data_IF_196861475751
#
_entry.id   IF_196861475751
#
_cell.length_a   1.000
_cell.length_b   1.000
_cell.length_c   1.000
_cell.angle_alpha   90.00
_cell.angle_beta   90.00
_cell.angle_gamma   90.00
#
_symmetry.space_group_name_H-M   'P 1'
#
loop_
_entity.id
_entity.type
_entity.pdbx_description
1 polymer ?
#
# COMPACT_ATOMS: atom_id res chain seq x y z
N UNK A 1 -11.87 15.10 -13.22
CA UNK A 1 -12.16 14.69 -12.11
C UNK A 1 -11.74 13.81 -11.59
N UNK A 2 -12.22 12.37 -13.38
CA UNK A 2 -11.78 10.93 -13.05
C UNK A 2 -10.00 11.02 -12.54
N UNK A 3 -9.30 11.60 -13.24
CA UNK A 3 -7.69 11.50 -12.95
C UNK A 3 -7.32 11.63 -11.70
N UNK A 4 -7.92 12.52 -11.01
CA UNK A 4 -7.19 12.69 -9.70
C UNK A 4 -7.71 11.53 -9.03
N UNK A 5 -9.28 10.89 -9.03
CA UNK A 5 -9.10 9.66 -8.06
C UNK A 5 -8.14 8.55 -8.70
N UNK A 6 -7.77 8.62 -10.21
CA UNK A 6 -6.84 7.98 -10.52
C UNK A 6 -5.05 7.94 -9.59
N UNK A 7 -4.65 9.28 -9.42
CA UNK A 7 -3.74 9.60 -8.89
C UNK A 7 -4.00 9.25 -7.93
N UNK A 8 -4.77 9.32 -6.86
CA UNK A 8 -5.36 9.17 -5.36
C UNK A 8 -4.92 7.66 -5.14
N UNK A 9 -5.43 6.23 -6.46
CA UNK A 9 -4.98 5.37 -6.40
C UNK A 9 -3.33 4.85 -6.79
N UNK A 10 -2.94 5.47 -7.37
CA UNK A 10 -1.38 5.13 -8.17
C UNK A 10 -0.24 5.91 -6.43
N UNK A 11 -0.68 6.90 -6.02
CA UNK A 11 -0.15 6.89 -4.71
C UNK A 11 0.72 5.82 -3.77
N UNK A 12 -0.98 4.89 -2.85
CA UNK A 12 -0.40 3.88 -2.30
C UNK A 12 0.52 2.87 -3.03
N UNK A 13 0.23 2.58 -4.62
CA UNK A 13 0.99 1.28 -5.46
C UNK A 13 2.49 1.72 -5.14
N UNK A 14 2.64 3.01 -5.42
CA UNK A 14 4.16 3.93 -5.56
C UNK A 14 4.78 4.06 -4.49
N UNK A 15 3.89 3.80 -2.92
CA UNK A 15 4.30 3.38 -1.30
C UNK A 15 4.57 2.07 -1.19
N UNK A 16 3.79 1.23 -2.16
CA UNK A 16 4.25 -0.11 -1.59
C UNK A 16 5.40 -0.51 -2.77
N UNK A 17 6.14 -0.02 -3.83
CA UNK A 17 7.20 -0.64 -4.86
C UNK A 17 8.28 0.08 -4.19
N UNK A 18 7.88 1.61 -3.17
CA UNK A 18 9.03 1.99 -2.61
C UNK A 18 9.42 0.82 -1.53
N UNK A 19 8.12 0.42 -0.22
CA UNK A 19 8.68 -0.47 0.52
C UNK A 19 9.41 -1.72 0.20
N UNK A 20 9.32 -2.33 -0.76
CA UNK A 20 9.75 -3.52 -1.54
C UNK A 20 11.28 -3.21 -1.66
N UNK A 21 11.39 -1.66 -2.24
CA UNK A 21 12.52 -1.50 -2.40
C UNK A 21 13.39 -1.52 -1.05
N UNK A 22 13.04 -0.87 -0.08
CA UNK A 22 13.46 -0.76 1.16
C UNK A 22 13.75 -1.79 2.27
N UNK A 23 13.13 -3.30 1.99
CA UNK A 23 13.26 -4.30 2.25
C UNK A 23 14.37 -4.91 1.71
N UNK A 24 14.28 -4.99 0.49
CA UNK A 24 15.06 -5.14 -0.30
C UNK A 24 16.80 -5.02 0.10
N UNK A 25 17.01 -3.13 0.36
CA UNK A 25 17.88 -2.61 0.82
C UNK A 25 18.06 -3.14 2.01
N UNK A 26 17.67 -3.59 3.40
CA UNK A 26 17.56 -4.29 4.61
C UNK A 26 18.05 -5.64 4.32
N UNK A 27 17.84 -6.37 3.63
CA UNK A 27 18.43 -7.82 3.31
C UNK A 27 20.11 -7.12 2.93
N UNK A 28 19.88 -6.92 2.11
CA UNK A 28 21.81 -6.58 1.04
C UNK A 28 22.72 -5.58 2.27
N UNK A 29 22.12 -5.38 3.31
CA UNK A 29 22.80 -4.11 3.88
C UNK A 29 23.21 -3.15 4.05
N UNK A 30 22.27 -2.44 2.69
CA UNK A 30 22.34 -1.18 2.47
C UNK A 30 21.56 -0.02 3.22
N UNK A 31 22.05 0.41 4.29
CA UNK A 31 21.45 1.05 5.01
C UNK A 31 21.33 2.53 4.61
N UNK A 32 20.13 3.31 4.77
CA UNK A 32 20.10 4.67 4.79
C UNK A 32 19.87 5.46 5.80
N UNK A 33 20.98 6.23 5.76
CA UNK A 33 20.73 7.61 7.38
C UNK A 33 19.50 7.81 7.52
N UNK A 34 18.60 7.91 7.07
CA UNK A 34 16.99 8.10 6.99
C UNK A 34 16.44 7.38 8.17
N UNK A 35 17.06 6.45 8.30
CA UNK A 35 16.58 5.22 9.31
C UNK A 35 17.31 5.07 10.18
N UNK A 36 17.61 4.76 12.07
CA UNK A 36 18.11 4.45 12.91
C UNK A 36 18.86 3.09 13.09
N UNK A 37 18.03 1.88 12.46
CA UNK A 37 18.48 0.56 12.51
C UNK A 37 18.14 -0.13 11.06
N UNK A 38 19.11 -0.95 10.45
CA UNK A 38 18.56 -1.95 9.12
C UNK A 38 17.34 -2.45 9.31
N UNK A 39 17.25 -3.22 10.64
CA UNK A 39 15.82 -3.85 10.63
C UNK A 39 14.59 -2.82 10.81
N UNK A 40 14.92 -1.90 11.46
CA UNK A 40 13.52 -0.61 11.55
C UNK A 40 13.42 -0.17 10.07
N UNK A 41 14.53 -0.17 8.90
CA UNK A 41 14.23 0.38 7.56
C UNK A 41 13.97 -0.86 7.12
N UNK A 42 14.12 -2.08 7.63
CA UNK A 42 12.94 -3.25 6.62
C UNK A 42 11.32 -3.70 7.19
N UNK A 43 11.49 -3.08 8.59
CA UNK A 43 10.07 -3.00 9.01
C UNK A 43 9.48 -2.05 8.35
N UNK A 44 9.79 -0.94 8.47
CA UNK A 44 9.14 0.42 7.87
C UNK A 44 8.97 -0.09 6.31
N UNK A 45 9.30 -0.77 5.35
CA UNK A 45 9.18 -1.24 4.16
C UNK A 45 8.00 -2.29 3.91
N UNK A 46 7.91 -3.01 4.89
CA UNK A 46 6.83 -3.96 4.99
C UNK A 46 5.72 -3.22 5.67
N UNK A 47 5.63 -2.15 6.43
CA UNK A 47 4.41 -1.16 6.33
C UNK A 47 3.99 -0.78 5.13
N UNK A 48 4.84 -0.05 4.90
CA UNK A 48 4.42 0.47 3.40
C UNK A 48 3.82 -0.66 2.52
N UNK A 49 4.41 -1.29 2.36
CA UNK A 49 4.05 -2.89 1.37
C UNK A 49 2.51 -3.23 1.96
N UNK A 50 2.16 -3.24 3.08
CA UNK A 50 1.10 -3.92 3.42
C UNK A 50 -0.19 -2.66 3.71
N UNK A 51 0.52 -1.65 4.40
CA UNK A 51 -0.16 -0.23 4.13
C UNK A 51 -0.74 -0.19 2.37
N UNK A 52 -0.11 -0.43 1.68
CA UNK A 52 -0.33 0.08 0.30
C UNK A 52 -1.04 -0.99 -0.54
N UNK A 53 -1.05 -2.12 -0.41
CA UNK A 53 -2.10 -2.95 -0.60
C UNK A 53 -3.58 -3.03 0.32
N UNK A 54 -3.05 -2.97 1.43
CA UNK A 54 -4.76 -2.61 2.59
C UNK A 54 -5.52 -1.52 2.21
N UNK A 55 -4.74 -0.53 1.07
CA UNK A 55 -5.54 0.66 1.27
C UNK A 55 -6.14 0.15 -0.43
N UNK A 56 -5.17 -0.01 -1.19
CA UNK A 56 -6.11 -0.64 -2.60
C UNK A 56 -7.13 -1.46 -2.18
N UNK A 57 -7.03 -2.36 -1.40
CA UNK A 57 -7.68 -3.26 -1.25
C UNK A 57 -9.19 -2.63 -0.90
N UNK A 58 -8.99 -2.09 0.31
CA UNK A 58 -9.79 -1.14 0.76
C UNK A 58 -10.63 0.06 -0.06
N UNK A 59 -9.62 0.33 -1.33
CA UNK A 59 -10.35 1.18 -2.21
C UNK A 59 -11.41 0.84 -2.36
N UNK A 60 -10.90 -0.53 -3.60
CA UNK A 60 -11.70 -1.28 -4.54
C UNK A 60 -12.77 -1.69 -4.03
N UNK A 61 -12.77 -2.26 -2.31
CA UNK A 61 -14.27 -2.66 -1.58
C UNK A 61 -15.26 -1.57 -1.18
N UNK A 62 -14.62 -0.14 -0.98
CA UNK A 62 -15.36 0.76 -1.24
C UNK A 62 -16.04 0.86 -2.23
N UNK A 63 -15.44 1.27 -3.75
CA UNK A 63 -15.73 1.67 -5.05
C UNK A 63 -16.73 0.39 -5.43
N UNK A 64 -16.69 -0.88 -4.95
CA UNK A 64 -17.54 -1.73 -5.48
C UNK A 64 -18.84 -2.01 -4.66
N UNK A 65 -18.51 -1.62 -3.14
CA UNK A 65 -19.71 -1.16 -2.37
C UNK A 65 -20.55 -0.47 -3.19
N UNK A 66 -20.00 0.75 -3.79
CA UNK A 66 -20.91 2.23 -4.21
C UNK A 66 -21.58 1.81 -5.25
N UNK A 67 -21.11 0.86 -6.21
CA UNK A 67 -21.84 0.20 -7.02
C UNK A 67 -22.50 -1.11 -7.16
N UNK A 68 -23.05 -1.36 -6.07
CA UNK A 68 -23.99 -2.63 -5.61
C UNK A 68 -23.23 -3.92 -6.47
N UNK A 69 -21.94 -4.36 -6.70
CA UNK A 69 -21.76 -5.07 -7.30
C UNK A 69 -21.11 -5.98 -6.25
N UNK A 70 -21.11 -6.09 -4.75
CA UNK A 70 -20.84 -7.08 -3.78
C UNK A 70 -21.59 -8.11 -3.70
N UNK A 71 -20.99 -8.98 -4.24
CA UNK A 71 -21.74 -10.56 -3.96
C UNK A 71 -21.18 -11.40 -2.77
N UNK A 72 -22.50 -11.74 -1.88
CA UNK A 72 -22.14 -12.81 -0.68
C UNK A 72 -21.91 -11.63 0.74
N UNK A 73 -21.16 -12.06 1.46
CA UNK A 73 -20.05 -11.36 2.63
C UNK A 73 -20.33 -9.81 2.87
N UNK A 74 -19.90 -8.96 1.83
CA UNK A 74 -19.80 -7.83 1.77
C UNK A 74 -20.98 -6.46 0.74
N UNK A 75 -22.41 -7.67 0.78
CA UNK A 75 -23.05 -6.93 0.27
C UNK A 75 -23.82 -6.17 1.72
N UNK A 76 -23.89 -4.49 1.22
CA UNK A 76 -24.56 -3.58 1.95
C UNK A 76 -26.35 -3.86 2.17
N UNK A 77 -26.55 -3.90 3.28
CA UNK A 77 -27.76 -3.90 3.88
C UNK A 77 -28.97 -2.94 3.69
#
# INVERSE_FOLDING_TARGET
>A
MRIIALLLLVTPGLIAVYGIKLIRDALFGEFHNIFFHIAIQGIAGILFVVGGIAFIGGFILHRDRKRNLTKGRFKQN
#
